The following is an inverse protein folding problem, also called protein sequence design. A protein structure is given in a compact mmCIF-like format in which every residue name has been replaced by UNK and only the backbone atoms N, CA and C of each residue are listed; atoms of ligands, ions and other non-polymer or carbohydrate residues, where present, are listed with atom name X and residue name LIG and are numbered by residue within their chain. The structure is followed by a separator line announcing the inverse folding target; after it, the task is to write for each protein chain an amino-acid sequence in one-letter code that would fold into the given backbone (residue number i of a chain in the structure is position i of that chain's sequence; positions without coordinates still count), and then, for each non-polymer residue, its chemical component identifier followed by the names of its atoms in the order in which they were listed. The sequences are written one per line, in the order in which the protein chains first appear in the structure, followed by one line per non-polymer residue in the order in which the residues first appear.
data_IF_175615422642
#
_entry.id   IF_175615422642
#
_cell.length_a   1.000
_cell.length_b   1.000
_cell.length_c   1.000
_cell.angle_alpha   90.00
_cell.angle_beta   90.00
_cell.angle_gamma   90.00
#
_symmetry.space_group_name_H-M   'P 1'
#
loop_
_entity.id
_entity.type
_entity.pdbx_description
1 polymer ?
#
# COMPACT_ATOMS: atom_id res chain seq x y z
N UNK A 1 -10.52 -5.04 -14.63
CA UNK A 1 -10.83 -4.65 -13.00
C UNK A 1 -11.58 -4.24 -13.15
N UNK A 2 -12.14 -4.43 -11.39
CA UNK A 2 -13.86 -4.36 -11.07
C UNK A 2 -13.84 -2.94 -11.63
N UNK A 3 -13.04 -2.06 -11.34
CA UNK A 3 -13.65 -0.47 -11.60
C UNK A 3 -13.82 -0.18 -12.81
N UNK A 4 -13.01 -0.55 -14.12
CA UNK A 4 -12.78 -0.19 -15.61
C UNK A 4 -14.51 -1.06 -15.91
N UNK A 5 -14.60 -2.38 -15.27
CA UNK A 5 -15.80 -2.71 -15.86
C UNK A 5 -17.21 -2.10 -15.36
N UNK A 6 -16.99 -1.42 -14.28
CA UNK A 6 -17.71 -0.95 -13.88
C UNK A 6 -17.60 0.78 -14.37
N UNK A 7 -17.30 1.16 -15.22
CA UNK A 7 -16.96 2.33 -15.90
C UNK A 7 -16.38 3.39 -15.17
N UNK A 8 -15.63 3.22 -13.96
CA UNK A 8 -14.98 4.34 -13.32
C UNK A 8 -13.85 4.61 -14.34
N UNK A 9 -13.70 5.62 -14.47
CA UNK A 9 -11.28 5.80 -14.67
C UNK A 9 -10.72 5.32 -13.69
N UNK A 10 -10.01 4.40 -14.23
CA UNK A 10 -9.21 4.27 -13.27
C UNK A 10 -7.44 4.25 -13.62
N UNK A 11 -6.77 5.12 -13.04
CA UNK A 11 -5.37 5.75 -13.25
C UNK A 11 -4.40 4.93 -12.20
N UNK A 12 -3.68 3.83 -12.33
CA UNK A 12 -2.43 2.98 -11.66
C UNK A 12 -1.01 3.98 -11.88
N UNK A 13 -0.67 3.89 -10.50
CA UNK A 13 0.82 4.34 -10.17
C UNK A 13 1.76 3.00 -9.65
N UNK A 14 2.47 2.76 -10.10
CA UNK A 14 3.79 2.07 -9.84
C UNK A 14 4.69 2.73 -8.47
N UNK A 15 5.13 1.46 -7.86
CA UNK A 15 5.93 2.29 -6.55
C UNK A 15 7.58 2.85 -6.95
N UNK A 16 8.04 1.99 -8.31
CA UNK A 16 8.60 2.71 -9.54
C UNK A 16 8.82 3.77 -10.03
N UNK A 17 7.35 4.64 -9.96
CA UNK A 17 7.24 5.50 -10.57
C UNK A 17 7.96 6.82 -9.88
N UNK A 18 8.88 7.81 -10.46
CA UNK A 18 9.97 9.00 -10.00
C UNK A 18 10.75 8.16 -8.80
N UNK A 19 10.38 6.95 -8.60
CA UNK A 19 11.95 6.47 -7.68
C UNK A 19 13.56 6.70 -7.88
N UNK A 20 14.04 6.92 -6.69
CA UNK A 20 15.03 7.16 -6.50
C UNK A 20 16.25 5.84 -6.37
N UNK A 21 17.80 6.18 -6.70
CA UNK A 21 18.47 5.24 -6.47
C UNK A 21 18.62 4.51 -5.03
N UNK A 22 18.56 3.64 -4.62
CA UNK A 22 18.84 3.13 -3.77
C UNK A 22 20.16 4.10 -2.57
N UNK A 23 21.05 4.52 -2.91
CA UNK A 23 22.35 5.23 -2.20
C UNK A 23 21.98 6.39 -2.60
N UNK A 24 21.00 6.68 -2.92
CA UNK A 24 20.36 8.46 -3.09
C UNK A 24 19.67 8.77 -1.05
N UNK A 25 18.98 7.20 -1.11
CA UNK A 25 18.22 7.40 0.25
C UNK A 25 19.05 7.27 0.93
N UNK A 26 19.87 6.20 1.14
CA UNK A 26 20.95 5.47 1.74
C UNK A 26 22.01 5.08 1.14
N UNK A 27 22.90 6.26 1.77
CA UNK A 27 24.59 6.32 1.53
C UNK A 27 25.12 5.25 1.15
N UNK A 28 24.36 4.45 2.21
CA UNK A 28 25.21 3.05 2.95
C UNK A 28 24.42 1.73 2.39
N UNK A 29 23.75 2.08 1.59
CA UNK A 29 22.77 1.03 0.89
C UNK A 29 24.14 0.43 -0.42
N UNK A 30 23.92 -0.79 -0.40
CA UNK A 30 25.40 -0.97 -1.51
C UNK A 30 24.62 -1.87 -2.32
N UNK A 31 22.97 -2.13 -2.01
CA UNK A 31 22.16 -2.67 -3.11
C UNK A 31 21.19 -1.91 -4.04
N UNK A 32 21.69 -2.51 -5.19
CA UNK A 32 21.37 -2.28 -6.64
C UNK A 32 19.45 -2.20 -6.46
N UNK A 33 19.39 -1.52 -7.25
CA UNK A 33 18.09 -0.58 -7.46
C UNK A 33 17.58 0.29 -7.17
N UNK A 34 16.13 0.44 -8.00
CA UNK A 34 15.64 2.02 -7.41
C UNK A 34 14.56 1.31 -5.94
N UNK A 35 14.64 2.44 -5.06
CA UNK A 35 14.19 2.70 -3.92
C UNK A 35 12.59 3.61 -4.45
N UNK A 36 11.68 2.70 -3.73
CA UNK A 36 9.92 3.60 -3.78
C UNK A 36 9.91 4.95 -3.46
N UNK A 37 9.17 5.83 -4.37
CA UNK A 37 8.92 7.12 -4.03
C UNK A 37 7.37 7.26 -3.71
N UNK A 38 6.86 7.02 -2.08
CA UNK A 38 5.41 7.28 -1.57
C UNK A 38 4.60 8.92 -2.16
N UNK A 39 5.89 9.35 -1.48
CA UNK A 39 5.46 11.27 -2.00
C UNK A 39 4.91 10.99 -3.48
N UNK A 40 5.89 11.12 -4.27
CA UNK A 40 6.04 11.13 -5.70
C UNK A 40 4.58 10.48 -6.24
N UNK A 41 4.44 9.61 -5.64
CA UNK A 41 3.17 8.68 -5.98
C UNK A 41 1.82 9.43 -6.06
N UNK A 42 1.46 9.81 -4.44
CA UNK A 42 0.56 10.75 -4.42
C UNK A 42 0.33 11.76 -4.99
N UNK A 43 1.66 12.48 -5.14
CA UNK A 43 1.23 13.72 -6.16
C UNK A 43 1.62 13.56 -7.82
N UNK A 44 1.37 12.18 -8.08
CA UNK A 44 0.71 12.02 -9.47
C UNK A 44 -0.49 11.79 -9.43
N UNK A 45 -0.86 10.82 -8.62
CA UNK A 45 -2.47 10.74 -8.78
C UNK A 45 -3.53 12.00 -8.46
N UNK A 46 -3.23 12.84 -7.45
CA UNK A 46 -3.00 14.55 -7.31
C UNK A 46 -3.27 15.23 -8.30
N UNK A 47 -2.03 15.34 -9.23
CA UNK A 47 -2.14 15.63 -10.60
C UNK A 47 -3.17 15.63 -11.57
N UNK A 48 -3.01 13.79 -11.41
CA UNK A 48 -4.60 13.12 -12.59
C UNK A 48 -5.70 13.42 -11.94
N UNK A 49 -5.74 14.67 -11.08
CA UNK A 49 -7.28 14.50 -10.35
C UNK A 49 -8.16 13.29 -9.92
N UNK A 50 -7.51 12.79 -9.27
CA UNK A 50 -7.88 11.39 -8.30
C UNK A 50 -7.85 11.93 -7.08
N UNK A 51 -9.18 11.64 -6.54
CA UNK A 51 -10.42 12.11 -5.65
C UNK A 51 -10.66 10.87 -4.64
N UNK A 52 -10.16 9.75 -5.48
CA UNK A 52 -9.96 8.20 -4.54
C UNK A 52 -8.80 7.22 -4.86
N UNK A 53 -8.09 7.06 -3.69
CA UNK A 53 -7.11 6.05 -3.96
C UNK A 53 -6.98 4.60 -3.08
N UNK A 54 -6.76 3.79 -3.75
CA UNK A 54 -6.97 2.35 -3.34
C UNK A 54 -5.42 1.66 -3.39
N UNK A 55 -4.74 2.07 -2.33
CA UNK A 55 -3.15 1.25 -1.53
C UNK A 55 -3.26 -0.21 -2.11
N UNK A 56 -2.56 -0.94 -2.26
CA UNK A 56 -2.39 -2.17 -2.71
C UNK A 56 -1.13 -2.73 -2.21
N UNK A 57 -0.68 -3.26 -1.57
CA UNK A 57 0.75 -3.86 -0.85
C UNK A 57 1.52 -2.59 -1.10
N UNK A 58 1.51 -1.41 -0.02
CA UNK A 58 2.19 -0.66 0.23
C UNK A 58 2.73 -1.50 1.64
N UNK A 59 4.45 -1.06 1.88
CA UNK A 59 4.53 -1.30 3.45
C UNK A 59 4.14 -0.28 4.27
N UNK A 60 4.82 -0.51 5.79
CA UNK A 60 3.92 0.59 6.71
C UNK A 60 4.48 1.24 6.70
N UNK A 61 5.98 1.98 6.19
CA UNK A 61 7.03 3.02 6.06
C UNK A 61 5.53 4.05 4.72
N UNK A 62 6.00 3.16 3.62
CA UNK A 62 5.44 3.81 2.22
C UNK A 62 3.50 4.58 2.76
N UNK A 63 2.70 3.49 3.27
CA UNK A 63 1.34 3.73 3.64
C UNK A 63 1.25 5.01 4.42
N UNK A 64 2.16 5.34 5.31
CA UNK A 64 1.98 6.22 6.78
C UNK A 64 2.62 7.79 5.29
N UNK A 65 3.40 7.45 4.31
CA UNK A 65 4.15 8.67 3.95
C UNK A 65 2.93 8.94 2.73
N UNK A 66 2.50 8.15 2.15
CA UNK A 66 1.57 8.21 0.93
C UNK A 66 -0.06 8.67 1.51
N UNK A 67 -0.34 8.22 3.03
CA UNK A 67 -1.26 8.88 3.21
C UNK A 67 -1.21 10.01 3.74
N UNK A 68 0.06 10.53 4.09
CA UNK A 68 0.04 11.99 4.30
C UNK A 68 0.59 12.70 3.27
N UNK A 69 0.64 12.70 2.04
CA UNK A 69 0.59 13.54 1.01
C UNK A 69 -0.70 13.54 0.45
N UNK A 70 -1.42 12.53 0.23
CA UNK A 70 -2.73 12.32 -0.62
C UNK A 70 -3.67 12.78 0.53
N UNK A 71 -4.27 14.12 -0.42
CA UNK A 71 -5.02 14.72 0.12
C UNK A 71 -6.63 14.32 -0.10
N UNK A 72 -6.63 13.62 -1.01
CA UNK A 72 -8.21 12.68 -1.12
C UNK A 72 -8.99 11.53 -0.70
N UNK A 73 -9.69 10.61 -0.71
CA UNK A 73 -10.03 9.53 0.20
C UNK A 73 -9.60 8.87 -0.06
N UNK A 74 -8.84 7.88 0.64
CA UNK A 74 -8.13 6.39 0.20
C UNK A 74 -8.63 5.30 1.62
N UNK A 75 -8.32 4.22 0.54
CA UNK A 75 -8.08 2.74 1.76
C UNK A 75 -7.15 1.89 1.20
N UNK A 76 -6.95 0.80 2.18
CA UNK A 76 -6.00 -0.07 2.34
C UNK A 76 -6.88 -0.71 1.58
N UNK A 77 -6.55 -1.92 0.30
CA UNK A 77 -7.25 -2.78 0.17
C UNK A 77 -6.66 -4.42 0.51
N UNK A 78 -5.14 -3.89 0.46
CA UNK A 78 -4.07 -5.34 0.65
C UNK A 78 -2.87 -4.69 1.74
N UNK A 79 -2.56 -5.25 2.73
CA UNK A 79 -1.20 -4.81 3.55
C UNK A 79 -0.13 -5.28 2.66
N UNK A 80 0.72 -4.93 2.72
CA UNK A 80 2.11 -5.57 2.28
C UNK A 80 2.59 -6.28 4.23
N UNK A 81 2.48 -8.29 3.70
CA UNK A 81 2.93 -8.55 4.33
C UNK A 81 3.58 -9.77 4.27
N UNK A 82 5.03 -9.85 4.19
CA UNK A 82 6.09 -10.81 3.67
C UNK A 82 5.99 -11.96 4.55
N UNK A 83 5.89 -11.80 5.79
CA UNK A 83 6.30 -12.83 6.34
C UNK A 83 5.08 -14.04 6.41
N UNK A 84 3.89 -13.61 6.44
CA UNK A 84 2.49 -14.22 6.20
C UNK A 84 1.65 -14.14 5.29
N UNK A 85 2.41 -13.61 4.14
CA UNK A 85 1.63 -13.70 2.49
C UNK A 85 0.52 -12.96 2.55
N UNK A 86 0.74 -11.66 3.46
CA UNK A 86 -0.22 -11.08 3.52
C UNK A 86 -1.34 -10.76 3.89
N UNK A 87 -1.15 -11.48 5.03
CA UNK A 87 -2.26 -11.91 6.49
C UNK A 87 -2.03 -11.61 7.54
N UNK A 88 -1.42 -10.09 7.75
CA UNK A 88 -0.62 -9.88 8.94
C UNK A 88 -1.82 -10.36 10.26
N UNK A 89 -2.57 -10.36 10.32
CA UNK A 89 -3.41 -11.25 11.99
C UNK A 89 -2.90 -12.72 12.35
N UNK A 90 -1.76 -13.09 11.52
CA UNK A 90 -1.57 -14.19 11.77
C UNK A 90 -0.29 -14.01 12.74
N UNK A 91 0.09 -12.92 12.80
CA UNK A 91 1.28 -12.37 13.64
C UNK A 91 0.82 -11.68 15.27
N UNK A 92 -0.39 -11.45 15.09
CA UNK A 92 -1.08 -10.43 16.15
C UNK A 92 -2.30 -11.75 17.44
N UNK A 93 -1.13 -12.18 18.23
CA UNK A 93 -1.30 -13.03 18.77
C UNK A 93 -2.77 -13.33 19.39
N UNK A 94 -3.34 -11.79 20.02
CA UNK A 94 -4.26 -11.77 20.76
C UNK A 94 -6.14 -11.94 19.20
N UNK A 95 -5.57 -11.05 17.88
CA UNK A 95 -6.51 -11.08 16.61
C UNK A 95 -6.62 -12.52 16.47
N UNK A 96 -5.71 -13.98 16.51
CA UNK A 96 -5.64 -15.22 16.23
C UNK A 96 -7.25 -16.02 17.42
N UNK A 97 -6.80 -15.40 18.30
CA UNK A 97 -7.84 -16.07 19.50
C UNK A 97 -9.19 -15.50 19.17
N UNK A 98 -9.36 -14.30 18.86
CA UNK A 98 -10.73 -12.94 18.31
C UNK A 98 -11.26 -14.07 16.88
N UNK A 99 -10.76 -13.85 16.14
CA UNK A 99 -10.77 -14.69 14.77
C UNK A 99 -10.78 -16.27 14.80
N UNK A 100 -10.68 -16.94 15.62
CA UNK A 100 -11.31 -18.32 15.70
C UNK A 100 -12.61 -18.43 16.44
N UNK A 101 -12.71 -17.55 17.70
CA UNK A 101 -13.82 -17.58 18.70
C UNK A 101 -15.13 -17.06 17.53
N UNK A 102 -14.71 -16.18 17.11
CA UNK A 102 -16.09 -15.65 15.93
C UNK A 102 -16.34 -16.75 14.87
N UNK A 103 -15.35 -17.31 14.25
CA UNK A 103 -15.62 -18.30 13.25
C UNK A 103 -16.12 -19.97 13.63
N UNK A 104 -15.82 -20.32 14.92
CA UNK A 104 -16.20 -21.37 15.85
C UNK A 104 -18.06 -21.09 16.21
N UNK A 105 -18.17 -19.69 16.42
CA UNK A 105 -19.83 -19.78 16.85
C UNK A 105 -20.31 -19.36 15.39
N UNK A 106 -20.42 -19.77 14.34
CA UNK A 106 -21.13 -19.48 12.84
C UNK A 106 -21.09 -20.67 12.44
N UNK A 107 -21.06 -22.14 12.95
CA UNK A 107 -21.72 -23.31 13.04
C UNK A 107 -21.82 -24.16 13.58
#
# INVERSE_FOLDING_TARGET
TLFKEKGSPVTSVSCTVRGHAKNEVNEQSNRPGVSCNPLSQARQLIAEGVDFAIQVGLCLGHDILFTKEFSGDQTVFVVKDRRFAHSPLEGIPAAEQAFLTENTNKT
#
